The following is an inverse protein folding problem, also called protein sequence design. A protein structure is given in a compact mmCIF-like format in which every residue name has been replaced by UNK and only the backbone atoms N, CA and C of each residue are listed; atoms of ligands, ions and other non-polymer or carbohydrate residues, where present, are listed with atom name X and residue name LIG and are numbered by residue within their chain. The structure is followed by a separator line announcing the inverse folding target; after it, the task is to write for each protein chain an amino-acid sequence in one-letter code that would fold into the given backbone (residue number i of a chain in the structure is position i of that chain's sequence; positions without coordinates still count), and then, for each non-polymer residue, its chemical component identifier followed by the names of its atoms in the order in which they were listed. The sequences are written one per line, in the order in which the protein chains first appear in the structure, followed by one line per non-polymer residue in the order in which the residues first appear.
data_IF_040205235890
#
_entry.id   IF_040205235890
#
_cell.length_a   1.000
_cell.length_b   1.000
_cell.length_c   1.000
_cell.angle_alpha   90.00
_cell.angle_beta   90.00
_cell.angle_gamma   90.00
#
_symmetry.space_group_name_H-M   'P 1'
#
loop_
_entity.id
_entity.type
_entity.pdbx_description
1 polymer ?
#
# COMPACT_ATOMS: atom_id res chain seq x y z
N UNK A 1 -15.19 11.73 -4.82
CA UNK A 1 -14.04 11.49 -4.99
C UNK A 1 -13.50 10.47 -6.04
N UNK A 2 -13.07 10.47 -7.08
CA UNK A 2 -12.82 9.20 -7.62
C UNK A 2 -11.19 8.68 -7.26
N UNK A 3 -11.51 7.28 -6.95
CA UNK A 3 -10.43 6.74 -6.52
C UNK A 3 -9.19 6.63 -7.45
N UNK A 4 -8.32 6.77 -7.77
CA UNK A 4 -7.00 6.86 -8.20
C UNK A 4 -6.61 5.46 -8.92
N UNK A 5 -6.66 4.41 -7.76
CA UNK A 5 -6.82 2.69 -7.76
C UNK A 5 -7.84 1.66 -7.14
N UNK A 6 -8.85 1.04 -7.65
CA UNK A 6 -9.38 0.33 -6.92
C UNK A 6 -8.98 -1.71 -6.71
N UNK A 7 -8.93 -1.83 -6.03
CA UNK A 7 -8.13 -3.34 -5.64
C UNK A 7 -8.80 -3.75 -4.74
N UNK A 8 -9.37 -4.91 -5.72
CA UNK A 8 -10.72 -5.91 -4.67
C UNK A 8 -12.13 -5.33 -4.02
N UNK A 9 -12.47 -4.57 -4.87
CA UNK A 9 -13.14 -3.48 -4.41
C UNK A 9 -12.83 -2.73 -3.45
N UNK A 10 -11.45 -1.80 -3.14
CA UNK A 10 -11.08 -1.08 -2.11
C UNK A 10 -10.71 -0.09 -2.64
N UNK A 11 -11.16 1.26 -2.59
CA UNK A 11 -10.48 2.28 -3.36
C UNK A 11 -9.51 2.89 -2.37
N UNK A 12 -8.21 3.48 -3.54
CA UNK A 12 -7.17 3.91 -3.01
C UNK A 12 -7.27 5.20 -3.92
N UNK A 13 -6.44 6.51 -2.93
CA UNK A 13 -7.13 7.64 -3.28
C UNK A 13 -5.27 8.50 -3.29
N UNK A 14 -4.94 9.77 -3.85
CA UNK A 14 -3.78 9.98 -3.61
C UNK A 14 -3.21 10.55 -2.29
N UNK A 15 -2.17 10.00 -1.35
CA UNK A 15 -1.92 10.33 -0.10
C UNK A 15 -1.27 11.83 -0.65
N UNK A 16 -1.37 12.81 0.42
CA UNK A 16 -0.88 13.90 0.62
C UNK A 16 0.53 14.20 0.10
N UNK A 17 1.18 15.11 -0.13
CA UNK A 17 2.63 14.94 -0.71
C UNK A 17 3.49 14.67 0.53
N UNK A 18 3.68 15.53 1.66
CA UNK A 18 3.95 14.99 2.76
C UNK A 18 4.28 13.10 2.97
N UNK A 19 3.36 12.31 2.89
CA UNK A 19 3.00 11.27 2.81
C UNK A 19 3.71 10.70 1.65
N UNK A 20 3.29 10.89 0.54
CA UNK A 20 3.88 10.51 -0.51
C UNK A 20 5.52 10.07 -0.76
N UNK A 21 6.30 11.03 -0.16
CA UNK A 21 7.67 11.19 -0.18
C UNK A 21 8.36 10.48 1.21
N UNK A 22 9.60 11.16 0.99
CA UNK A 22 10.34 10.32 2.29
C UNK A 22 9.22 11.15 3.74
N UNK A 23 9.24 9.88 4.83
CA UNK A 23 9.88 9.03 4.70
C UNK A 23 9.01 7.47 4.58
N UNK A 24 7.29 7.62 3.97
CA UNK A 24 6.85 6.53 3.79
C UNK A 24 6.43 6.17 2.74
N UNK A 25 6.93 6.86 1.56
CA UNK A 25 6.89 6.35 0.35
C UNK A 25 5.47 5.65 0.18
N UNK A 26 4.71 6.27 0.45
CA UNK A 26 3.12 5.64 -0.07
C UNK A 26 2.30 6.73 -0.94
N UNK A 27 2.34 6.39 -1.68
CA UNK A 27 1.79 7.19 -2.81
C UNK A 27 0.38 7.39 -2.95
N UNK A 28 -0.68 6.40 -2.67
CA UNK A 28 -1.91 6.33 -2.22
C UNK A 28 -1.74 5.90 -0.92
N UNK A 29 -3.23 5.80 -0.65
CA UNK A 29 -3.62 5.37 0.65
C UNK A 29 -5.13 5.16 0.56
N UNK A 30 -5.84 4.49 1.84
CA UNK A 30 -7.32 3.93 2.22
C UNK A 30 -7.54 4.19 3.30
N UNK A 31 -8.31 4.73 4.28
CA UNK A 31 -8.71 4.52 5.74
C UNK A 31 -9.71 3.29 5.84
N UNK A 32 -9.10 2.59 6.96
CA UNK A 32 -9.52 1.20 7.24
C UNK A 32 -10.09 1.59 8.58
N UNK A 33 -11.16 1.66 9.14
CA UNK A 33 -11.30 1.93 10.67
C UNK A 33 -10.46 2.47 11.60
N UNK A 34 -10.02 3.53 10.62
CA UNK A 34 -9.25 4.65 11.59
C UNK A 34 -7.87 4.44 11.04
N UNK A 35 -7.03 3.50 10.56
CA UNK A 35 -5.96 3.16 10.03
C UNK A 35 -5.71 3.32 8.75
N UNK A 36 -4.76 3.25 8.36
CA UNK A 36 -3.99 3.64 6.39
C UNK A 36 -3.64 2.52 6.53
N UNK A 37 -3.86 2.19 5.05
CA UNK A 37 -3.22 1.00 4.10
C UNK A 37 -2.93 1.73 3.00
N UNK A 38 -1.29 1.87 2.71
CA UNK A 38 -0.83 2.61 2.08
C UNK A 38 -0.13 1.55 0.72
N UNK A 39 0.22 2.27 -0.29
CA UNK A 39 0.52 1.71 -1.71
C UNK A 39 1.53 2.48 -2.24
N UNK A 40 2.72 1.75 -2.62
CA UNK A 40 3.51 2.48 -3.24
C UNK A 40 3.78 2.11 -4.48
N UNK A 41 3.07 2.89 -5.51
CA UNK A 41 3.03 2.14 -6.76
C UNK A 41 4.31 2.20 -7.61
N UNK A 42 5.23 0.97 -8.49
CA UNK A 42 6.08 1.50 -9.09
C UNK A 42 5.28 1.09 -10.82
N UNK A 43 6.09 1.13 -11.85
CA UNK A 43 5.85 0.77 -13.35
C UNK A 43 5.79 -0.30 -13.47
N UNK A 44 5.02 -1.33 -14.21
CA UNK A 44 4.89 -2.62 -14.71
C UNK A 44 6.61 -2.85 -15.26
N UNK A 45 7.04 -1.88 -15.93
CA UNK A 45 8.54 -2.44 -15.77
C UNK A 45 9.79 -2.87 -14.92
N UNK A 46 9.33 -2.35 -13.61
CA UNK A 46 10.06 -2.68 -12.39
C UNK A 46 10.31 -3.69 -12.56
N UNK A 47 11.07 -4.26 -12.87
CA UNK A 47 12.08 -5.66 -12.91
C UNK A 47 11.61 -6.84 -11.84
N UNK A 48 12.35 -8.32 -11.71
CA UNK A 48 12.41 -9.45 -11.04
C UNK A 48 11.94 -8.68 -9.85
N UNK A 49 12.71 -7.42 -9.41
CA UNK A 49 13.03 -7.29 -8.24
C UNK A 49 11.30 -7.01 -7.87
N UNK A 50 10.88 -6.90 -8.30
CA UNK A 50 9.06 -7.09 -7.81
C UNK A 50 8.28 -7.71 -6.80
N UNK A 51 8.79 -8.97 -7.03
CA UNK A 51 8.34 -9.92 -5.97
C UNK A 51 8.77 -10.02 -4.82
N UNK A 52 10.49 -9.39 -4.62
CA UNK A 52 11.32 -9.18 -3.38
C UNK A 52 10.51 -8.01 -2.96
N UNK A 53 10.43 -7.14 -3.73
CA UNK A 53 10.04 -5.61 -2.69
C UNK A 53 8.64 -5.59 -2.20
N UNK A 54 7.78 -6.61 -3.32
CA UNK A 54 6.54 -6.93 -2.74
C UNK A 54 6.04 -7.90 -1.44
N UNK A 55 6.76 -8.74 -1.56
CA UNK A 55 7.16 -9.47 0.03
C UNK A 55 8.03 -8.74 1.10
N UNK A 56 7.93 -7.25 1.20
CA UNK A 56 9.07 -6.95 2.12
C UNK A 56 10.39 -6.65 1.84
N UNK A 57 11.02 -6.98 0.75
CA UNK A 57 12.25 -7.15 0.25
C UNK A 57 12.75 -5.64 -0.05
N UNK A 58 12.03 -4.41 -0.35
CA UNK A 58 12.31 -2.96 -0.71
C UNK A 58 13.74 -3.04 0.08
N UNK A 59 14.51 -1.83 -0.63
CA UNK A 59 15.47 -1.30 -0.57
C UNK A 59 15.39 -0.55 0.81
N UNK A 60 16.29 -0.34 1.33
CA UNK A 60 16.25 -0.18 2.90
C UNK A 60 15.75 1.23 3.05
N UNK A 61 15.80 2.03 2.49
CA UNK A 61 14.73 3.63 2.91
C UNK A 61 13.67 2.66 2.76
N UNK A 62 13.12 2.58 1.72
CA UNK A 62 11.69 2.18 1.60
C UNK A 62 10.71 1.40 2.55
N UNK A 63 12.07 0.45 2.91
CA UNK A 63 11.49 -0.48 3.74
C UNK A 63 11.12 -0.17 5.12
N UNK A 64 12.15 1.16 5.57
CA UNK A 64 12.18 1.83 6.64
C UNK A 64 10.83 2.66 7.00
N UNK A 65 10.87 3.11 5.50
CA UNK A 65 9.85 4.41 5.30
C UNK A 65 8.35 3.25 5.64
N UNK A 66 7.99 2.21 5.29
CA UNK A 66 7.02 1.15 5.28
C UNK A 66 6.85 0.74 6.85
N UNK A 67 7.64 0.44 7.53
CA UNK A 67 7.75 0.10 8.88
C UNK A 67 7.03 1.49 9.71
N UNK A 68 7.76 2.77 9.69
CA UNK A 68 7.76 4.12 10.27
C UNK A 68 5.78 4.18 10.03
N UNK A 69 5.53 3.74 7.87
CA UNK A 69 3.95 4.49 7.90
C UNK A 69 3.12 3.29 8.81
N UNK A 70 3.49 2.02 8.78
CA UNK A 70 2.59 0.98 10.37
C UNK A 70 2.44 1.25 11.49
N UNK A 71 4.05 1.70 11.82
CA UNK A 71 3.89 2.36 13.66
C UNK A 71 2.87 3.02 13.49
N UNK A 72 3.28 4.49 12.33
CA UNK A 72 2.12 5.82 12.59
C UNK A 72 0.60 5.67 12.22
N UNK A 73 0.20 4.83 11.04
CA UNK A 73 -0.62 4.79 10.62
C UNK A 73 -1.64 2.97 10.57
N UNK A 74 -1.14 2.50 11.24
CA UNK A 74 -1.74 1.02 11.68
C UNK A 74 -1.63 -0.37 10.81
N UNK A 75 -1.80 0.39 9.02
CA UNK A 75 -1.79 -0.82 8.26
C UNK A 75 -0.32 -0.59 7.43
N UNK A 76 -0.18 -1.79 7.00
CA UNK A 76 1.03 -1.77 5.68
C UNK A 76 1.21 -1.34 4.57
N UNK A 77 2.39 -1.15 4.08
CA UNK A 77 2.23 -0.58 3.03
C UNK A 77 2.84 -1.42 1.65
N UNK A 78 1.84 -1.47 0.50
CA UNK A 78 2.05 -2.53 -0.34
C UNK A 78 2.97 -1.76 -1.79
N UNK A 79 4.16 -2.73 -2.08
CA UNK A 79 4.47 -2.23 -3.99
C UNK A 79 3.81 -2.78 -4.69
N UNK A 80 2.84 -2.27 -5.40
CA UNK A 80 2.18 -2.62 -6.29
C UNK A 80 2.38 -2.14 -7.86
N UNK A 81 2.75 -2.97 -8.82
CA UNK A 81 2.36 -2.45 -10.12
C UNK A 81 1.60 -2.89 -11.13
N UNK A 82 0.47 -2.12 -11.28
CA UNK A 82 -0.76 -2.34 -11.68
C UNK A 82 -0.29 -2.40 -13.21
N UNK A 83 -1.30 -2.94 -13.99
CA UNK A 83 -1.40 -3.42 -15.61
C UNK A 83 -2.59 -2.44 -15.84
N UNK A 84 -2.72 -2.15 -16.52
CA UNK A 84 -4.10 -1.39 -17.33
C UNK A 84 -5.21 -1.17 -15.82
N UNK A 85 -4.48 -0.30 -14.93
CA UNK A 85 -4.78 -0.48 -13.14
C UNK A 85 -5.64 -1.50 -12.73
N UNK A 86 -4.82 -2.83 -12.77
CA UNK A 86 -5.08 -4.29 -12.60
C UNK A 86 -3.57 -4.50 -11.60
N UNK A 87 -3.87 -5.12 -10.73
CA UNK A 87 -2.72 -5.37 -9.73
C UNK A 87 -3.00 -7.38 -9.73
N UNK A 88 -1.63 -7.69 -9.25
CA UNK A 88 -1.71 -9.41 -9.79
C UNK A 88 -3.03 -9.90 -8.28
N UNK A 89 -3.26 -11.12 -8.83
CA UNK A 89 -4.25 -11.52 -7.67
C UNK A 89 -3.61 -11.77 -6.14
N UNK A 90 -2.03 -12.11 -6.42
CA UNK A 90 -1.58 -11.86 -4.99
C UNK A 90 -1.29 -11.46 -4.20
N UNK A 91 -1.08 -10.30 -4.60
CA UNK A 91 -1.28 -8.84 -4.24
C UNK A 91 -2.74 -8.49 -3.45
N UNK A 92 -3.18 -8.31 -4.73
CA UNK A 92 -5.07 -8.40 -3.84
C UNK A 92 -5.00 -8.67 -2.98
N UNK A 93 -5.35 -10.23 -2.55
CA UNK A 93 -5.75 -10.86 -1.69
C UNK A 93 -4.92 -10.86 -0.52
N UNK A 94 -3.41 -10.13 -0.31
CA UNK A 94 -2.68 -9.83 1.12
C UNK A 94 -3.41 -8.17 1.31
N UNK A 95 -3.93 -7.42 -0.11
CA UNK A 95 -4.56 -6.25 0.82
C UNK A 95 -5.91 -6.29 1.28
N UNK A 96 -6.42 -6.80 0.94
CA UNK A 96 -7.69 -7.53 1.09
C UNK A 96 -7.45 -8.26 2.66
N UNK A 97 -7.00 -9.13 3.05
CA UNK A 97 -6.84 -9.67 4.09
C UNK A 97 -5.88 -8.27 5.04
N UNK A 98 -4.78 -7.65 4.83
CA UNK A 98 -4.76 -6.48 5.98
C UNK A 98 -5.99 -5.56 6.07
N UNK A 99 -6.50 -5.23 4.77
CA UNK A 99 -7.92 -4.80 5.21
C UNK A 99 -8.87 -5.45 6.37
N UNK A 100 -8.94 -6.92 6.15
CA UNK A 100 -10.03 -7.39 7.20
C UNK A 100 -9.64 -7.57 8.67
N UNK A 101 -8.37 -7.40 9.04
CA UNK A 101 -7.60 -7.46 9.88
C UNK A 101 -7.75 -6.16 10.75
N UNK A 102 -7.74 -5.07 9.84
CA UNK A 102 -7.60 -3.97 10.89
C UNK A 102 -9.55 -3.91 11.15
N UNK A 103 -9.95 -4.27 9.87
CA UNK A 103 -11.38 -4.20 10.60
C UNK A 103 -11.90 -4.87 11.78
N UNK A 104 -11.36 -6.15 12.13
CA UNK A 104 -11.23 -6.84 13.52
C UNK A 104 -10.20 -5.84 14.67
N UNK A 105 -9.95 -4.73 14.63
CA UNK A 105 -9.14 -3.96 15.36
C UNK A 105 -10.11 -2.90 16.29
N UNK A 106 -9.84 -2.84 17.19
CA UNK A 106 -11.18 -1.28 17.85
C UNK A 106 -10.39 0.22 17.18
N UNK A 107 -11.85 0.72 16.62
CA UNK A 107 -11.59 1.98 15.82
C UNK A 107 -10.11 2.42 16.37
N UNK A 108 -9.63 2.81 15.36
CA UNK A 108 -8.42 4.11 15.65
C UNK A 108 -8.61 5.44 16.08
#
# INVERSE_FOLDING_TARGET
MIPSLVIGGIPFFDAPSNIEGSPYWADLWTDVNGYKIGLQVKPSTYKSANISIYLGKACSSEKKGHKEFLRDFGGKVFVVMPVNGVVSKDVEKEIVAEQDLLLKLPPK
#
